data_IF_286837397711
#
_entry.id   IF_286837397711
#
_cell.length_a   1.000
_cell.length_b   1.000
_cell.length_c   1.000
_cell.angle_alpha   90.00
_cell.angle_beta   90.00
_cell.angle_gamma   90.00
#
_symmetry.space_group_name_H-M   'P 1'
#
loop_
_entity.id
_entity.type
_entity.pdbx_description
1 polymer ?
#
# COMPACT_ATOMS: atom_id res chain seq x y z
N UNK A 1 15.23 -19.67 26.25
CA UNK A 1 15.90 -19.42 24.78
C UNK A 1 14.35 -19.29 24.22
N UNK A 2 14.03 -18.44 23.98
CA UNK A 2 12.44 -18.51 23.05
C UNK A 2 13.68 -19.18 21.48
N UNK A 3 13.21 -20.15 20.99
CA UNK A 3 12.77 -20.74 19.65
C UNK A 3 12.77 -19.78 18.48
N UNK A 4 13.75 -19.45 17.52
CA UNK A 4 12.84 -18.81 16.54
C UNK A 4 11.95 -19.02 15.77
N UNK A 5 11.45 -20.19 15.78
CA UNK A 5 9.77 -20.82 15.25
C UNK A 5 8.56 -19.61 16.14
N UNK A 6 8.70 -19.26 17.09
CA UNK A 6 7.97 -18.96 18.28
C UNK A 6 7.92 -17.29 17.57
N UNK A 7 8.63 -16.87 17.24
CA UNK A 7 8.71 -15.20 16.03
C UNK A 7 8.10 -14.90 15.43
N UNK A 8 8.39 -16.18 14.13
CA UNK A 8 7.77 -16.06 12.98
C UNK A 8 5.85 -16.84 13.19
N UNK A 9 5.51 -17.85 14.23
CA UNK A 9 3.70 -17.98 14.24
C UNK A 9 3.47 -16.65 15.00
N UNK A 10 4.69 -15.64 16.14
CA UNK A 10 3.53 -14.52 16.81
C UNK A 10 3.40 -13.76 15.71
N UNK A 11 4.62 -13.22 14.84
CA UNK A 11 4.34 -12.34 13.63
C UNK A 11 3.20 -12.69 12.73
N UNK A 12 2.87 -13.95 11.97
CA UNK A 12 2.05 -14.12 11.18
C UNK A 12 0.75 -14.77 11.79
N UNK A 13 0.51 -15.21 13.32
CA UNK A 13 -0.51 -15.13 13.79
C UNK A 13 -1.03 -13.39 14.22
N UNK A 14 -0.65 -12.52 14.65
CA UNK A 14 -0.84 -11.10 15.23
C UNK A 14 -1.35 -10.50 13.89
N UNK A 15 -0.45 -10.66 12.66
CA UNK A 15 -0.87 -10.29 11.53
C UNK A 15 -2.17 -10.67 10.77
N UNK A 16 -2.19 -12.16 10.60
CA UNK A 16 -3.92 -12.70 10.27
C UNK A 16 -4.74 -12.01 11.25
N UNK A 17 -4.69 -11.92 12.46
CA UNK A 17 -5.46 -11.57 13.45
C UNK A 17 -6.07 -10.12 12.91
N UNK A 18 -4.96 -9.16 12.68
CA UNK A 18 -5.51 -8.11 12.69
C UNK A 18 -6.04 -7.96 11.48
N UNK A 19 -5.76 -8.69 10.15
CA UNK A 19 -6.46 -8.82 9.44
C UNK A 19 -7.77 -9.47 9.25
N UNK A 20 -7.89 -10.28 9.86
CA UNK A 20 -9.31 -11.14 10.32
C UNK A 20 -10.09 -10.29 11.70
N UNK A 21 -9.61 -9.87 12.32
CA UNK A 21 -10.35 -9.18 13.56
C UNK A 21 -10.60 -7.31 12.32
N UNK A 22 -9.78 -7.03 11.68
CA UNK A 22 -9.98 -5.92 10.72
C UNK A 22 -11.47 -6.41 9.24
N UNK A 23 -11.42 -7.30 9.10
CA UNK A 23 -12.56 -7.89 8.34
C UNK A 23 -13.58 -8.29 9.37
N UNK A 24 -13.61 -9.04 10.20
CA UNK A 24 -14.80 -9.48 11.12
C UNK A 24 -15.34 -8.06 11.87
N UNK A 25 -14.00 -7.16 12.38
CA UNK A 25 -15.17 -6.01 12.96
C UNK A 25 -16.10 -5.15 11.58
N UNK A 26 -15.91 -5.61 10.27
CA UNK A 26 -16.68 -5.50 9.67
C UNK A 26 -18.24 -6.08 9.81
N UNK A 27 -18.41 -7.12 10.58
CA UNK A 27 -19.94 -7.54 10.55
C UNK A 27 -20.42 -7.77 11.24
N UNK A 28 -20.24 -6.61 12.40
CA UNK A 28 -20.94 -6.41 13.66
C UNK A 28 -20.82 -5.10 14.02
N UNK A 29 -21.42 -3.24 13.57
CA UNK A 29 -22.44 -2.73 14.29
C UNK A 29 -23.68 -2.18 13.48
N UNK A 30 -24.52 -1.91 14.50
CA UNK A 30 -26.02 -1.73 13.96
C UNK A 30 -25.59 0.55 13.91
N UNK A 31 -26.64 1.02 13.00
CA UNK A 31 -27.50 2.02 13.39
C UNK A 31 -27.16 3.38 13.91
N UNK A 32 -26.65 4.28 13.15
CA UNK A 32 -26.60 5.89 13.65
C UNK A 32 -25.94 6.21 13.14
N UNK A 33 -25.81 7.27 11.68
CA UNK A 33 -25.30 8.44 11.52
C UNK A 33 -23.75 8.32 11.06
N UNK A 34 -23.85 8.41 9.86
CA UNK A 34 -22.39 8.65 9.10
C UNK A 34 -22.15 7.36 7.98
N UNK A 35 -22.88 7.35 6.67
CA UNK A 35 -22.88 6.50 6.06
C UNK A 35 -21.81 7.31 5.14
N UNK A 36 -20.37 6.86 5.72
CA UNK A 36 -18.81 7.18 4.03
C UNK A 36 -18.74 5.71 3.85
N UNK A 37 -19.61 4.41 3.22
CA UNK A 37 -19.39 3.33 2.31
C UNK A 37 -17.98 3.77 1.81
N UNK A 38 -17.00 2.44 2.23
CA UNK A 38 -15.49 2.29 1.83
C UNK A 38 -15.31 2.34 0.17
N UNK A 39 -14.79 4.12 -0.09
CA UNK A 39 -14.53 4.32 -1.72
C UNK A 39 -14.22 3.80 -2.26
N UNK A 40 -14.98 3.65 -3.45
CA UNK A 40 -14.90 2.75 -4.81
C UNK A 40 -13.21 3.12 -5.10
N UNK A 41 -13.13 2.00 -6.18
CA UNK A 41 -11.37 2.27 -6.51
C UNK A 41 -11.94 2.44 -8.16
N UNK A 42 -13.19 3.48 -8.87
CA UNK A 42 -13.37 3.76 -9.56
C UNK A 42 -13.32 5.24 -9.64
N UNK A 43 -13.56 5.97 -10.62
CA UNK A 43 -13.59 7.32 -10.82
C UNK A 43 -12.49 8.08 -10.55
N UNK A 44 -12.50 10.17 -10.54
CA UNK A 44 -11.73 10.57 -10.04
C UNK A 44 -11.81 10.92 -9.22
N UNK A 45 -12.55 10.69 -7.81
CA UNK A 45 -12.42 10.58 -6.75
C UNK A 45 -11.95 9.48 -5.82
N UNK A 46 -11.89 8.37 -6.16
CA UNK A 46 -11.59 7.10 -5.65
C UNK A 46 -11.08 7.31 -4.71
N UNK A 47 -11.56 6.66 -3.69
CA UNK A 47 -10.41 6.81 -2.33
C UNK A 47 -9.42 5.79 -2.21
N UNK A 48 -9.24 4.72 -3.09
CA UNK A 48 -7.81 3.40 -3.54
C UNK A 48 -7.46 3.56 -4.48
N UNK A 49 -6.34 3.03 -5.42
CA UNK A 49 -5.79 2.85 -6.27
C UNK A 49 -5.18 1.75 -6.09
N UNK A 50 -5.64 1.02 -7.52
CA UNK A 50 -4.58 -0.77 -7.58
C UNK A 50 -3.41 -0.27 -8.44
N UNK A 51 -2.31 -1.04 -7.43
CA UNK A 51 -0.84 -0.63 -8.41
C UNK A 51 -0.83 -2.63 -8.49
N UNK A 52 -0.72 -2.73 -9.51
CA UNK A 52 -0.24 -4.22 -10.46
C UNK A 52 1.47 -4.24 -11.28
N UNK A 53 1.99 -5.33 -10.24
CA UNK A 53 3.25 -5.71 -10.21
C UNK A 53 3.38 -6.32 -11.87
N UNK A 54 4.74 -6.71 -12.52
CA UNK A 54 5.09 -6.98 -13.60
C UNK A 54 4.91 -8.70 -13.45
N UNK A 55 4.53 -9.24 -12.17
CA UNK A 55 4.03 -10.87 -12.23
C UNK A 55 2.83 -10.67 -11.54
N UNK A 56 1.99 -9.67 -11.70
CA UNK A 56 0.42 -9.52 -11.91
C UNK A 56 -0.36 -9.63 -10.66
N UNK A 57 0.65 -9.25 -9.80
CA UNK A 57 0.19 -9.15 -8.19
C UNK A 57 -0.49 -7.67 -8.32
N UNK A 58 -1.92 -7.72 -7.63
CA UNK A 58 -2.62 -6.47 -7.18
C UNK A 58 -2.24 -6.07 -6.10
N UNK A 59 -2.49 -4.55 -5.51
CA UNK A 59 -2.08 -4.07 -4.47
C UNK A 59 -3.22 -2.78 -4.19
N UNK A 60 -4.25 -3.29 -3.49
CA UNK A 60 -5.01 -1.79 -3.23
C UNK A 60 -4.42 -0.85 -2.26
N UNK A 61 -4.16 0.08 -2.44
CA UNK A 61 -3.41 1.16 -1.64
C UNK A 61 -4.41 2.59 -1.58
N UNK A 62 -4.51 3.34 -0.82
CA UNK A 62 -5.19 4.56 -0.43
C UNK A 62 -4.60 5.28 -1.23
N UNK A 63 -5.35 6.30 -2.38
CA UNK A 63 -4.99 7.73 -3.04
C UNK A 63 -3.61 8.50 -2.62
N UNK A 64 -4.14 8.83 -1.61
CA UNK A 64 -3.31 9.76 -0.58
C UNK A 64 -1.84 8.96 -0.23
N UNK A 65 -1.49 8.05 -0.19
CA UNK A 65 -0.23 7.45 0.31
C UNK A 65 0.57 7.02 -0.75
N UNK A 66 -0.44 6.11 -1.81
CA UNK A 66 0.28 5.83 -3.14
C UNK A 66 0.81 7.81 -4.11
N UNK A 67 0.32 8.86 -3.78
CA UNK A 67 0.77 9.72 -3.86
C UNK A 67 2.24 10.43 -3.25
N UNK A 68 2.52 9.65 -2.81
CA UNK A 68 3.53 9.77 -2.41
C UNK A 68 5.28 9.84 -3.51
N UNK A 69 4.15 8.97 -4.26
CA UNK A 69 5.51 8.63 -5.74
C UNK A 69 5.52 9.95 -6.87
N UNK A 70 6.39 10.85 -6.85
CA UNK A 70 5.95 11.49 -7.99
C UNK A 70 5.72 11.06 -9.46
N UNK A 71 6.15 9.83 -9.81
CA UNK A 71 5.89 8.56 -10.90
C UNK A 71 4.22 8.58 -10.81
N UNK A 72 3.78 7.78 -9.76
CA UNK A 72 2.04 7.36 -9.85
C UNK A 72 1.29 8.57 -9.81
N UNK A 73 1.51 9.78 -8.86
CA UNK A 73 0.96 10.95 -9.24
C UNK A 73 1.09 11.67 -10.53
N UNK A 74 1.57 11.54 -11.34
CA UNK A 74 1.97 11.75 -12.73
C UNK A 74 0.80 11.00 -13.46
N UNK A 75 1.36 9.51 -13.19
CA UNK A 75 0.52 8.45 -14.20
C UNK A 75 -1.41 8.66 -13.92
N UNK A 76 -1.56 8.96 -12.76
CA UNK A 76 -2.45 9.21 -12.16
C UNK A 76 -3.55 10.76 -12.78
N UNK A 77 -2.67 11.53 -12.90
CA UNK A 77 -3.16 13.08 -13.50
C UNK A 77 -2.59 13.35 -14.96
N UNK A 78 -2.03 12.27 -15.90
CA UNK A 78 -1.03 12.77 -16.95
C UNK A 78 -2.22 12.98 -17.97
N UNK A 79 -1.83 13.57 -19.19
CA UNK A 79 -2.89 14.04 -20.38
C UNK A 79 -3.29 12.97 -21.33
N UNK A 80 -4.07 12.65 -20.98
CA UNK A 80 -4.63 11.25 -21.31
C UNK A 80 -6.46 10.98 -20.84
N UNK A 81 -7.31 11.85 -20.02
CA UNK A 81 -8.24 12.11 -18.96
C UNK A 81 -8.65 10.99 -18.34
N UNK A 82 -9.44 10.47 -19.75
CA UNK A 82 -10.53 9.57 -20.00
C UNK A 82 -10.17 8.09 -19.63
N UNK A 83 -9.37 7.51 -19.89
CA UNK A 83 -9.03 5.99 -19.76
C UNK A 83 -8.70 5.29 -18.45
N UNK A 84 -7.48 6.00 -17.61
CA UNK A 84 -6.69 5.99 -16.34
C UNK A 84 -7.26 6.70 -15.36
N UNK A 85 -7.99 7.71 -15.66
CA UNK A 85 -8.73 8.18 -14.07
C UNK A 85 -10.31 8.00 -14.00
N UNK A 86 -10.51 6.80 -14.96
CA UNK A 86 -11.44 6.22 -14.83
C UNK A 86 -11.37 4.91 -13.95
N UNK A 87 -10.54 4.57 -13.98
CA UNK A 87 -9.96 2.82 -13.20
C UNK A 87 -9.26 3.04 -12.31
N UNK A 88 -8.59 4.05 -12.01
CA UNK A 88 -7.32 3.67 -11.09
C UNK A 88 -6.66 2.96 -10.96
N UNK A 89 -6.33 2.12 -12.35
CA UNK A 89 -4.81 1.11 -11.66
C UNK A 89 -3.60 1.77 -12.50
N UNK A 90 -2.65 1.68 -12.26
CA UNK A 90 -1.23 1.12 -12.40
C UNK A 90 -0.53 0.47 -12.70
N UNK A 91 -0.16 -0.04 -13.78
CA UNK A 91 1.19 -1.76 -13.98
C UNK A 91 2.03 -0.98 -14.24
N UNK A 92 3.23 -1.57 -13.29
CA UNK A 92 4.33 -1.70 -13.35
C UNK A 92 4.64 -3.06 -14.25
N UNK A 93 5.48 -2.71 -15.25
CA UNK A 93 6.12 -3.79 -15.96
C UNK A 93 7.06 -4.57 -15.78
N UNK A 94 7.73 -3.65 -14.89
CA UNK A 94 9.55 -4.17 -14.43
C UNK A 94 9.62 -4.20 -13.37
N UNK A 95 8.54 -3.66 -12.10
CA UNK A 95 8.47 -4.08 -10.42
C UNK A 95 7.70 -5.18 -10.27
N UNK A 96 8.87 -6.40 -9.91
CA UNK A 96 8.10 -7.54 -9.29
C UNK A 96 6.98 -7.38 -8.25
N UNK A 97 6.32 -8.00 -7.69
CA UNK A 97 5.23 -8.12 -6.31
C UNK A 97 5.92 -7.91 -5.31
N UNK A 98 7.23 -8.46 -5.26
CA UNK A 98 8.05 -8.80 -3.78
C UNK A 98 8.59 -7.17 -3.71
N UNK A 99 9.34 -6.40 -4.36
CA UNK A 99 9.48 -5.47 -4.36
C UNK A 99 8.35 -4.27 -3.85
N UNK A 100 7.24 -4.36 -4.80
CA UNK A 100 6.31 -3.66 -4.76
C UNK A 100 5.48 -3.23 -3.53
N UNK A 101 5.65 -4.66 -2.65
CA UNK A 101 5.09 -4.62 -1.72
C UNK A 101 5.32 -4.06 -0.70
N UNK A 102 6.65 -3.91 -0.91
CA UNK A 102 8.23 -3.15 -0.04
C UNK A 102 7.56 -1.84 -0.07
N UNK A 103 7.43 -1.26 -1.42
CA UNK A 103 7.26 0.08 -1.86
C UNK A 103 5.69 0.31 -0.89
N UNK A 104 4.54 -0.55 -1.22
CA UNK A 104 3.20 -0.17 -0.69
C UNK A 104 3.48 -0.34 1.16
N UNK A 105 3.97 -0.69 1.40
CA UNK A 105 4.84 -0.29 2.71
C UNK A 105 5.39 0.91 3.21
N UNK A 106 6.63 1.11 2.44
CA UNK A 106 6.97 2.68 2.39
C UNK A 106 5.61 3.42 2.73
N UNK A 107 4.85 3.66 1.03
CA UNK A 107 4.27 4.33 1.27
C UNK A 107 3.14 4.84 2.61
N UNK A 108 2.88 3.54 2.97
CA UNK A 108 2.12 3.96 4.70
C UNK A 108 3.03 4.49 5.91
N UNK A 109 4.44 3.80 5.81
CA UNK A 109 5.19 3.96 6.47
C UNK A 109 5.37 5.57 6.93
N UNK A 110 5.54 6.21 5.20
CA UNK A 110 6.10 7.53 5.05
C UNK A 110 4.75 8.25 5.58
N UNK A 111 3.56 8.39 4.97
CA UNK A 111 2.45 9.05 5.29
C UNK A 111 2.66 9.01 6.86
N UNK A 112 2.52 7.52 7.83
CA UNK A 112 2.12 7.43 9.03
C UNK A 112 3.27 8.43 9.89
N UNK A 113 4.70 8.68 9.10
CA UNK A 113 5.55 9.41 10.14
C UNK A 113 6.14 10.61 9.85
N UNK A 114 5.37 11.26 8.30
CA UNK A 114 5.74 12.59 8.38
C UNK A 114 4.74 13.67 8.75
N UNK A 115 5.56 14.03 9.76
CA UNK A 115 5.26 15.35 10.75
C UNK A 115 4.84 14.97 11.93
N UNK A 116 4.92 13.54 11.71
CA UNK A 116 4.71 12.78 13.48
C UNK A 116 5.89 13.23 14.47
N UNK A 117 5.53 13.55 16.00
CA UNK A 117 5.93 13.87 16.85
C UNK A 117 6.52 12.53 17.63
N UNK A 118 6.02 11.17 17.33
CA UNK A 118 6.27 10.20 17.67
C UNK A 118 7.96 9.84 17.40
N UNK A 119 8.52 8.68 17.99
CA UNK A 119 9.81 8.01 17.59
C UNK A 119 9.17 7.29 16.21
N UNK A 120 10.20 7.25 15.19
CA UNK A 120 10.01 6.72 14.11
C UNK A 120 10.72 5.53 13.88
N UNK A 121 10.39 4.40 13.76
CA UNK A 121 10.83 3.07 13.99
C UNK A 121 11.43 3.06 13.23
N UNK A 122 12.17 2.09 12.52
CA UNK A 122 13.09 1.53 11.48
C UNK A 122 12.40 0.84 10.24
N UNK A 123 12.22 1.21 9.31
CA UNK A 123 12.01 0.97 8.03
C UNK A 123 13.43 -1.02 7.93
N UNK A 124 12.68 -1.61 7.96
CA UNK A 124 13.50 -3.13 8.08
C UNK A 124 13.79 -3.34 6.66
N UNK A 125 15.03 -3.22 5.72
CA UNK A 125 15.07 -3.69 4.46
C UNK A 125 15.99 -5.05 4.74
N UNK A 126 15.65 -5.62 3.98
CA UNK A 126 16.68 -7.51 3.41
C UNK A 126 17.79 -7.19 2.61
N UNK A 127 18.94 -7.59 2.55
CA UNK A 127 20.14 -7.24 1.78
C UNK A 127 19.45 -7.73 0.75
N UNK A 128 18.87 -8.63 0.43
CA UNK A 128 18.82 -9.32 -0.93
C UNK A 128 17.28 -8.70 -1.91
N UNK A 129 17.10 -8.05 -0.97
CA UNK A 129 15.82 -6.96 -1.88
C UNK A 129 16.50 -5.67 -2.33
N UNK A 130 17.46 -5.13 -1.72
CA UNK A 130 18.07 -3.80 -1.26
C UNK A 130 18.18 -2.88 -2.62
N UNK A 131 18.80 -3.69 -3.38
CA UNK A 131 19.58 -2.38 -5.08
C UNK A 131 18.10 -2.84 -5.69
N UNK A 132 17.06 -3.80 -6.30
CA UNK A 132 16.10 -3.86 -6.76
C UNK A 132 15.10 -2.60 -5.88
N UNK A 133 14.97 -3.02 -5.06
CA UNK A 133 14.16 -1.61 -3.98
C UNK A 133 14.47 -0.60 -3.89
N UNK A 134 16.12 0.38 -4.59
CA UNK A 134 16.53 1.14 -4.78
C UNK A 134 16.21 1.61 -6.31
N UNK A 135 16.33 0.56 -7.16
CA UNK A 135 15.82 0.92 -8.42
C UNK A 135 14.35 1.45 -8.76
N UNK A 136 13.59 0.87 -8.01
CA UNK A 136 11.97 1.41 -7.65
C UNK A 136 11.90 2.37 -7.61
N UNK A 137 12.49 2.82 -6.28
CA UNK A 137 12.32 4.21 -5.41
C UNK A 137 12.87 4.93 -6.43
N UNK A 138 14.12 5.04 -7.17
CA UNK A 138 13.99 6.36 -8.54
C UNK A 138 13.35 6.26 -9.27
N UNK A 139 12.95 4.98 -10.20
CA UNK A 139 11.73 5.24 -10.58
C UNK A 139 10.62 5.30 -10.24
N UNK A 140 10.28 5.64 -9.26
CA UNK A 140 9.13 6.05 -8.69
C UNK A 140 9.05 7.65 -7.37
N UNK A 141 10.33 8.26 -7.82
CA UNK A 141 10.98 9.27 -7.67
C UNK A 141 10.25 9.63 -6.24
N UNK A 142 10.30 8.59 -4.93
CA UNK A 142 9.53 8.48 -3.69
C UNK A 142 10.86 7.93 -2.34
#
# INVERSE_FOLDING_TARGET
MVTATTLASYFNSHYMNNLVDTTLKMAETKAGDDEKMYGGCEGPDAMYVKLVSSDGHEFIVKRDHALTSGTIKAMLSGPGQFAENETNEVHFKEIPSHVLCKVCTYFTYKFRYTNSSTEIPEFPIKPDIALELLMAANFLDC
#
